data_IF_183358622552
#
_entry.id   IF_183358622552
#
_cell.length_a   1.000
_cell.length_b   1.000
_cell.length_c   1.000
_cell.angle_alpha   90.00
_cell.angle_beta   90.00
_cell.angle_gamma   90.00
#
_symmetry.space_group_name_H-M   'P 1'
#
loop_
_entity.id
_entity.type
_entity.pdbx_description
1 polymer ?
#
# COMPACT_ATOMS: atom_id res chain seq x y z
N UNK A 1 45.89 -22.23 -47.82
CA UNK A 1 46.09 -22.93 -46.66
C UNK A 1 45.84 -22.07 -45.63
N UNK A 2 45.43 -22.74 -44.63
CA UNK A 2 45.46 -22.49 -43.44
C UNK A 2 46.29 -22.83 -42.67
N UNK A 3 46.81 -22.98 -41.09
CA UNK A 3 45.49 -22.79 -40.08
C UNK A 3 45.85 -21.41 -39.41
N UNK A 4 45.62 -21.01 -38.19
CA UNK A 4 44.72 -21.62 -37.13
C UNK A 4 43.74 -20.69 -35.80
N UNK A 5 43.06 -21.29 -35.30
CA UNK A 5 42.50 -19.86 -34.14
C UNK A 5 42.61 -21.04 -33.07
N UNK A 6 42.51 -19.99 -31.02
CA UNK A 6 43.02 -20.69 -30.50
C UNK A 6 41.94 -21.37 -30.07
N UNK A 7 41.53 -22.24 -29.82
CA UNK A 7 40.48 -22.79 -28.89
C UNK A 7 41.05 -23.67 -27.76
N UNK A 8 40.47 -23.33 -26.31
CA UNK A 8 40.68 -23.99 -25.12
C UNK A 8 39.71 -23.16 -24.04
N UNK A 9 39.12 -23.81 -23.04
CA UNK A 9 38.45 -25.03 -22.80
C UNK A 9 36.75 -24.98 -21.93
N UNK A 10 36.27 -25.71 -22.83
CA UNK A 10 34.88 -26.13 -21.59
C UNK A 10 35.12 -27.07 -20.62
N UNK A 11 34.74 -26.66 -19.28
CA UNK A 11 34.84 -27.32 -18.66
C UNK A 11 33.15 -27.78 -18.09
N UNK A 12 33.44 -29.18 -17.67
CA UNK A 12 32.14 -30.46 -17.57
C UNK A 12 31.07 -30.04 -16.92
N UNK A 13 30.06 -30.06 -16.81
CA UNK A 13 29.09 -30.01 -16.09
C UNK A 13 28.46 -31.46 -15.34
N UNK A 14 28.92 -32.20 -14.03
CA UNK A 14 28.47 -33.52 -13.76
C UNK A 14 28.19 -33.41 -12.27
N UNK A 15 26.47 -33.67 -12.90
CA UNK A 15 25.50 -34.14 -11.75
C UNK A 15 24.65 -35.63 -11.98
N UNK A 16 24.97 -36.59 -11.56
CA UNK A 16 23.75 -37.62 -12.04
C UNK A 16 22.63 -37.47 -11.31
N UNK A 17 21.69 -37.72 -12.41
CA UNK A 17 20.35 -38.20 -12.38
C UNK A 17 19.42 -39.53 -12.22
N UNK A 18 19.64 -39.97 -11.39
CA UNK A 18 18.69 -41.59 -11.27
C UNK A 18 18.26 -41.79 -9.76
N UNK A 19 16.81 -42.40 -9.53
CA UNK A 19 16.08 -42.72 -10.08
C UNK A 19 14.67 -42.58 -9.32
N UNK A 20 13.58 -42.61 -9.36
CA UNK A 20 12.54 -42.82 -9.24
C UNK A 20 12.09 -43.04 -7.80
N UNK A 21 10.63 -42.45 -7.72
CA UNK A 21 10.21 -42.91 -6.47
C UNK A 21 8.54 -42.54 -6.41
N UNK A 22 7.47 -43.49 -6.62
CA UNK A 22 6.39 -43.63 -7.38
C UNK A 22 5.30 -42.80 -6.73
N UNK A 23 4.27 -42.18 -7.18
CA UNK A 23 3.20 -41.70 -6.48
C UNK A 23 1.96 -42.88 -6.58
N UNK A 24 1.31 -43.30 -5.12
CA UNK A 24 0.16 -43.94 -5.34
C UNK A 24 -1.18 -42.97 -5.34
N UNK A 25 -2.07 -43.19 -5.65
CA UNK A 25 -3.45 -42.14 -5.02
C UNK A 25 -4.29 -42.47 -4.48
N UNK A 26 -5.19 -41.48 -4.08
CA UNK A 26 -6.55 -41.95 -3.12
C UNK A 26 -6.97 -42.13 -1.96
N UNK A 27 -7.36 -41.11 -1.79
CA UNK A 27 -9.10 -41.68 -0.22
C UNK A 27 -9.33 -42.82 0.85
N UNK A 28 -8.93 -41.94 1.98
CA UNK A 28 -9.92 -42.09 3.42
C UNK A 28 -10.53 -43.52 3.55
N UNK A 29 -10.63 -44.00 4.65
CA UNK A 29 -11.57 -43.34 5.58
C UNK A 29 -11.29 -43.54 7.14
N UNK A 30 -12.07 -42.65 7.74
CA UNK A 30 -11.76 -42.31 9.28
C UNK A 30 -11.48 -43.42 10.19
N UNK A 31 -10.82 -42.95 11.45
CA UNK A 31 -10.73 -43.88 12.51
C UNK A 31 -10.14 -42.68 13.47
N UNK A 32 -10.67 -42.86 14.87
CA UNK A 32 -10.51 -41.86 16.14
C UNK A 32 -9.86 -41.03 16.79
N UNK A 33 -9.94 -40.21 17.19
CA UNK A 33 -8.92 -39.42 18.28
C UNK A 33 -8.94 -40.11 19.35
N UNK A 34 -7.78 -40.60 20.02
CA UNK A 34 -7.62 -41.29 21.15
C UNK A 34 -6.49 -40.53 22.27
N UNK A 35 -7.58 -39.50 23.02
CA UNK A 35 -7.00 -38.20 23.56
C UNK A 35 -6.87 -38.93 25.26
N UNK A 36 -6.51 -39.86 25.53
CA UNK A 36 -6.28 -40.10 27.06
C UNK A 36 -5.31 -39.34 27.92
N UNK A 37 -5.95 -38.10 28.24
CA UNK A 37 -5.47 -37.49 29.48
C UNK A 37 -5.84 -37.73 30.61
N UNK A 38 -5.16 -38.52 31.75
CA UNK A 38 -5.12 -38.94 33.12
C UNK A 38 -5.49 -38.53 34.21
N UNK A 39 -6.80 -38.48 34.64
CA UNK A 39 -7.13 -37.65 35.51
C UNK A 39 -7.54 -38.34 36.36
N UNK A 40 -7.40 -38.13 37.48
CA UNK A 40 -7.08 -39.28 39.06
C UNK A 40 -8.87 -38.56 39.66
N UNK A 41 -10.01 -39.27 39.66
CA UNK A 41 -10.98 -39.44 40.51
C UNK A 41 -10.94 -40.41 41.79
N UNK A 42 -11.10 -39.52 42.81
CA UNK A 42 -11.77 -40.40 43.99
C UNK A 42 -13.00 -40.53 43.81
N UNK A 43 -13.61 -41.40 44.56
CA UNK A 43 -14.58 -41.98 44.59
C UNK A 43 -15.65 -41.41 44.94
N UNK A 44 -16.93 -40.93 44.82
CA UNK A 44 -17.93 -40.41 45.76
C UNK A 44 -19.23 -40.30 44.87
N UNK A 45 -20.08 -41.11 45.01
CA UNK A 45 -21.76 -41.92 45.24
C UNK A 45 -22.31 -41.08 44.23
N UNK A 46 -23.05 -41.70 43.53
CA UNK A 46 -24.05 -41.32 42.20
C UNK A 46 -25.33 -40.18 42.32
N UNK A 47 -25.31 -39.41 41.98
CA UNK A 47 -26.58 -38.37 42.10
C UNK A 47 -27.04 -38.06 39.94
N UNK A 48 -28.54 -37.77 40.08
CA UNK A 48 -28.93 -37.64 38.45
C UNK A 48 -28.72 -36.23 38.40
N UNK A 49 -28.21 -35.56 37.19
CA UNK A 49 -28.02 -34.36 36.99
C UNK A 49 -29.13 -34.14 35.81
N UNK A 50 -29.79 -32.70 35.86
CA UNK A 50 -30.74 -32.83 34.87
C UNK A 50 -30.34 -31.72 33.86
N UNK A 51 -30.70 -32.40 32.71
CA UNK A 51 -30.68 -31.81 31.30
C UNK A 51 -30.36 -30.15 31.17
N UNK A 52 -29.40 -29.75 30.74
CA UNK A 52 -29.12 -27.97 30.56
C UNK A 52 -29.36 -27.85 29.12
N UNK A 53 -30.77 -27.15 28.61
CA UNK A 53 -31.13 -27.06 27.33
C UNK A 53 -29.93 -26.21 27.03
N UNK A 54 -29.45 -26.99 25.73
CA UNK A 54 -28.33 -26.00 24.53
C UNK A 54 -28.67 -24.36 24.40
N UNK A 55 -28.14 -23.50 25.25
CA UNK A 55 -28.05 -22.01 24.25
C UNK A 55 -27.30 -21.94 23.09
N UNK A 56 -28.61 -20.94 22.41
CA UNK A 56 -28.16 -20.96 21.00
C UNK A 56 -26.56 -20.19 20.77
N UNK A 57 -25.98 -20.51 20.66
CA UNK A 57 -24.39 -20.37 20.03
C UNK A 57 -25.17 -18.33 19.22
N UNK A 58 -24.48 -17.27 19.77
CA UNK A 58 -24.57 -16.39 19.05
C UNK A 58 -23.24 -15.73 18.18
N UNK A 59 -23.22 -16.39 17.23
CA UNK A 59 -22.23 -16.13 16.25
C UNK A 59 -22.79 -14.87 15.60
N UNK A 60 -22.83 -13.88 16.26
CA UNK A 60 -23.30 -12.13 16.07
C UNK A 60 -21.85 -11.46 15.51
N UNK A 61 -20.84 -12.04 15.43
CA UNK A 61 -19.92 -11.08 14.73
C UNK A 61 -19.58 -11.57 13.43
N UNK A 62 -20.48 -10.97 12.09
CA UNK A 62 -20.47 -10.60 10.89
C UNK A 62 -18.46 -10.12 11.23
N UNK A 63 -18.05 -10.52 11.50
CA UNK A 63 -15.91 -9.99 10.85
C UNK A 63 -15.86 -9.38 9.39
N UNK A 64 -16.56 -7.93 9.43
CA UNK A 64 -16.54 -7.28 8.30
C UNK A 64 -14.80 -7.57 7.82
N UNK A 65 -14.52 -8.02 7.02
CA UNK A 65 -13.27 -8.16 5.87
C UNK A 65 -12.85 -6.93 5.10
N UNK A 66 -12.72 -5.73 6.08
CA UNK A 66 -12.05 -4.94 5.44
C UNK A 66 -11.58 -4.67 4.36
N UNK A 67 -11.63 -4.04 3.65
CA UNK A 67 -11.06 -4.45 2.22
C UNK A 67 -9.67 -3.79 2.46
N UNK A 68 -8.57 -4.00 1.53
CA UNK A 68 -7.35 -3.17 1.40
C UNK A 68 -8.03 -1.43 1.40
N UNK A 69 -8.53 -1.30 0.33
CA UNK A 69 -8.52 0.34 -0.13
C UNK A 69 -9.76 0.96 1.59
N UNK A 70 -10.29 0.38 2.42
CA UNK A 70 -10.78 0.55 3.30
C UNK A 70 -10.04 0.84 4.50
N UNK A 71 -9.06 -0.19 4.58
CA UNK A 71 -7.38 -0.09 5.51
C UNK A 71 -7.24 1.02 5.04
N UNK A 72 -6.35 1.13 3.67
CA UNK A 72 -5.81 2.57 3.43
C UNK A 72 -5.70 3.44 3.60
N UNK A 73 -7.21 4.07 3.39
CA UNK A 73 -8.27 5.10 3.60
C UNK A 73 -8.22 5.37 5.69
N UNK A 74 -8.49 4.48 6.37
CA UNK A 74 -8.19 4.48 7.64
C UNK A 74 -6.88 4.54 8.41
N UNK A 75 -5.78 4.00 7.32
CA UNK A 75 -4.52 5.09 7.84
C UNK A 75 -4.34 6.31 7.52
N UNK A 76 -4.85 6.72 6.32
CA UNK A 76 -4.66 8.06 5.69
C UNK A 76 -5.40 9.08 6.61
N UNK A 77 -6.72 8.51 6.95
CA UNK A 77 -7.56 9.81 8.12
C UNK A 77 -6.97 9.62 9.67
N UNK A 78 -5.95 8.73 9.80
CA UNK A 78 -5.34 8.89 11.10
C UNK A 78 -4.34 9.44 11.20
N UNK A 79 -3.55 10.40 9.98
CA UNK A 79 -2.96 11.76 9.70
C UNK A 79 -3.42 12.70 9.19
N UNK A 80 -4.86 12.94 8.08
CA UNK A 80 -5.15 14.41 8.09
C UNK A 80 -6.94 13.52 8.14
N UNK A 81 -7.57 14.02 8.74
CA UNK A 81 -8.65 13.35 9.33
C UNK A 81 -9.37 14.15 8.07
N UNK A 82 -9.89 15.02 7.54
CA UNK A 82 -10.31 15.98 6.35
C UNK A 82 -10.04 15.02 5.25
N UNK A 83 -9.34 14.07 4.84
CA UNK A 83 -9.34 12.58 3.68
C UNK A 83 -10.84 12.76 4.10
N UNK A 84 -12.16 12.16 2.67
CA UNK A 84 -12.67 11.88 2.53
C UNK A 84 -12.71 10.41 1.53
N UNK A 85 -11.94 10.61 1.02
CA UNK A 85 -11.56 9.06 0.08
C UNK A 85 -9.90 9.44 -1.08
N UNK A 86 -9.22 8.65 -1.97
CA UNK A 86 -8.65 8.88 -2.20
C UNK A 86 -8.51 8.20 -4.16
N UNK A 87 -8.52 9.03 -4.64
CA UNK A 87 -8.32 8.50 -6.52
C UNK A 87 -7.63 7.67 -7.34
N UNK A 88 -6.33 8.08 -6.92
CA UNK A 88 -5.10 7.18 -6.85
C UNK A 88 -3.97 6.53 -6.35
N UNK A 89 -3.28 5.34 -6.38
CA UNK A 89 -2.31 5.33 -5.68
C UNK A 89 -1.16 4.40 -6.30
N UNK A 90 -0.25 5.18 -6.28
CA UNK A 90 1.46 4.59 -6.28
C UNK A 90 1.89 3.62 -5.39
N UNK A 91 2.64 2.49 -5.73
CA UNK A 91 3.08 1.66 -4.80
C UNK A 91 4.53 1.84 -4.00
N UNK A 92 5.24 2.62 -4.69
CA UNK A 92 6.45 3.41 -4.77
C UNK A 92 6.48 4.76 -5.37
N UNK A 93 7.13 5.53 -4.61
CA UNK A 93 6.89 7.22 -4.69
C UNK A 93 8.43 7.21 -3.86
N UNK A 94 9.32 8.15 -4.54
CA UNK A 94 10.57 8.81 -3.93
C UNK A 94 10.55 10.08 -4.03
N UNK A 95 10.39 10.95 -2.45
CA UNK A 95 10.35 12.71 -2.76
C UNK A 95 11.61 13.38 -2.86
N UNK A 96 11.47 14.15 -3.84
CA UNK A 96 12.70 14.99 -4.36
C UNK A 96 12.69 16.40 -3.77
N UNK A 97 12.99 17.06 -3.33
CA UNK A 97 12.80 18.47 -3.35
C UNK A 97 14.05 19.34 -4.07
N UNK A 98 13.60 20.95 -4.77
CA UNK A 98 14.36 21.33 -5.45
C UNK A 98 15.14 22.43 -4.62
N UNK A 99 16.32 22.10 -5.21
CA UNK A 99 17.49 22.92 -4.42
C UNK A 99 18.20 24.41 -5.12
N UNK A 100 17.41 25.44 -4.38
CA UNK A 100 17.71 26.35 -5.34
C UNK A 100 19.39 27.31 -5.48
N UNK A 101 20.09 26.66 -4.35
CA UNK A 101 21.61 27.26 -4.28
C UNK A 101 22.39 26.33 -5.26
N UNK A 102 22.00 24.78 -5.62
CA UNK A 102 22.66 24.14 -6.15
C UNK A 102 22.11 23.70 -7.47
N UNK A 103 20.95 24.33 -7.75
CA UNK A 103 20.18 24.08 -9.05
C UNK A 103 19.57 22.72 -9.65
N UNK A 104 18.73 21.99 -8.58
CA UNK A 104 18.90 20.77 -8.51
C UNK A 104 18.14 19.80 -7.74
N UNK A 105 17.58 18.37 -8.37
CA UNK A 105 16.50 17.67 -7.44
C UNK A 105 17.42 17.01 -6.60
N UNK A 106 17.36 16.77 -5.23
CA UNK A 106 17.95 16.32 -3.99
C UNK A 106 16.80 15.63 -3.42
N UNK A 107 17.51 14.45 -3.41
CA UNK A 107 16.42 13.05 -2.27
C UNK A 107 15.86 13.36 -0.89
N UNK A 108 14.94 13.32 -0.73
CA UNK A 108 15.10 13.93 0.64
C UNK A 108 14.95 12.45 2.06
N UNK A 109 15.04 11.86 1.66
CA UNK A 109 14.71 10.23 2.07
C UNK A 109 13.50 9.80 2.75
N UNK A 110 12.59 10.43 2.28
CA UNK A 110 11.13 10.09 2.13
C UNK A 110 10.27 9.14 1.45
N UNK A 111 10.12 7.64 1.57
CA UNK A 111 9.76 6.49 0.05
C UNK A 111 8.60 5.91 0.78
N UNK A 112 7.91 5.77 -0.02
CA UNK A 112 6.40 4.63 0.04
C UNK A 112 5.60 5.10 -0.82
N UNK A 113 4.57 4.51 -0.36
CA UNK A 113 3.24 4.61 -1.06
C UNK A 113 3.02 5.58 -1.29
N UNK A 114 2.43 6.47 -2.46
CA UNK A 114 2.19 7.60 -2.99
C UNK A 114 0.57 7.71 -3.08
N UNK A 115 -0.73 8.58 -2.38
CA UNK A 115 -1.80 8.73 -2.82
C UNK A 115 -1.67 10.10 -3.12
N UNK A 116 -3.33 10.10 -4.10
CA UNK A 116 -4.04 11.36 -4.77
C UNK A 116 -5.38 11.31 -3.75
N UNK A 117 -5.30 12.29 -2.72
CA UNK A 117 -6.39 12.21 -1.84
C UNK A 117 -7.35 13.34 -2.19
N UNK A 118 -8.94 13.09 -2.20
CA UNK A 118 -9.79 14.31 -2.13
C UNK A 118 -10.26 14.73 -0.39
N UNK A 119 -10.33 15.93 -0.17
CA UNK A 119 -10.55 16.26 1.32
C UNK A 119 -12.10 17.05 1.35
N UNK A 120 -12.13 17.14 2.70
CA UNK A 120 -13.38 17.90 2.87
C UNK A 120 -13.28 19.43 2.59
N UNK A 121 -14.47 19.61 1.71
CA UNK A 121 -14.23 21.37 1.42
C UNK A 121 -14.50 22.35 2.33
N UNK A 122 -14.02 23.47 2.32
CA UNK A 122 -13.66 24.02 3.67
C UNK A 122 -14.38 25.51 3.19
N UNK A 123 -15.06 25.99 4.33
CA UNK A 123 -15.87 27.16 4.43
C UNK A 123 -14.64 28.20 4.32
N UNK A 124 -14.48 29.18 2.91
CA UNK A 124 -13.87 30.61 3.16
C UNK A 124 -14.44 31.25 3.99
N UNK A 125 -13.28 32.56 3.75
CA UNK A 125 -14.03 33.77 4.99
C UNK A 125 -15.26 34.72 4.23
N UNK A 126 -15.45 34.29 2.61
CA UNK A 126 -16.10 34.65 1.85
C UNK A 126 -17.62 34.14 1.99
N UNK A 127 -17.37 32.95 2.68
CA UNK A 127 -18.54 31.42 2.71
C UNK A 127 -18.87 31.53 1.64
N UNK A 128 -18.25 30.99 0.60
CA UNK A 128 -17.57 29.93 -0.23
C UNK A 128 -17.28 28.51 0.41
N UNK A 129 -17.62 27.20 -0.46
CA UNK A 129 -17.28 26.10 -0.16
C UNK A 129 -15.78 26.26 -1.11
N UNK A 130 -15.14 25.73 -0.46
CA UNK A 130 -13.90 25.69 -1.40
C UNK A 130 -13.25 24.21 -1.60
N UNK A 131 -12.75 23.47 -2.96
CA UNK A 131 -12.14 22.34 -3.15
C UNK A 131 -10.97 22.12 -2.53
N UNK A 132 -10.94 20.70 -1.79
CA UNK A 132 -9.38 20.61 -1.30
C UNK A 132 -8.77 18.94 -1.32
N UNK A 133 -7.71 19.17 -1.59
CA UNK A 133 -7.05 17.65 -2.17
C UNK A 133 -5.58 18.07 -1.45
N UNK A 134 -5.14 17.08 -1.20
CA UNK A 134 -3.47 16.87 -0.70
C UNK A 134 -2.87 15.12 -1.63
N UNK A 135 -1.78 15.73 -1.96
CA UNK A 135 -0.97 14.21 -2.18
C UNK A 135 -0.20 14.23 -0.66
N UNK A 136 0.06 12.42 -0.92
CA UNK A 136 0.46 11.63 0.28
C UNK A 136 1.47 10.65 0.24
N UNK A 137 2.73 10.79 0.98
CA UNK A 137 3.89 10.12 1.14
C UNK A 137 3.61 9.32 2.58
N UNK A 138 3.01 7.69 2.29
CA UNK A 138 3.14 7.05 4.28
C UNK A 138 4.64 6.72 3.79
N UNK A 139 5.41 7.11 4.57
CA UNK A 139 6.85 6.44 4.78
C UNK A 139 6.80 5.10 5.21
N UNK A 140 7.65 4.10 4.23
CA UNK A 140 8.20 3.38 5.25
C UNK A 140 9.42 3.54 6.08
N UNK A 141 10.37 4.03 5.80
CA UNK A 141 11.61 4.45 6.49
C UNK A 141 12.05 4.78 8.25
N UNK A 142 10.92 5.57 7.84
CA UNK A 142 10.44 6.60 9.58
C UNK A 142 8.94 6.85 9.86
N UNK A 143 8.48 7.17 10.78
CA UNK A 143 7.02 7.86 10.70
C UNK A 143 7.05 9.08 10.50
N UNK A 144 8.07 9.67 9.87
CA UNK A 144 7.68 11.08 9.27
C UNK A 144 7.25 11.08 7.61
N UNK A 145 6.23 11.28 7.47
CA UNK A 145 5.41 11.19 6.41
C UNK A 145 5.07 12.14 5.97
N UNK A 146 4.69 12.71 4.45
CA UNK A 146 4.83 13.45 3.70
C UNK A 146 3.44 14.07 3.30
N UNK A 147 2.84 15.42 3.38
CA UNK A 147 1.94 15.73 2.70
C UNK A 147 1.99 16.95 2.22
N UNK A 148 1.45 17.12 0.79
CA UNK A 148 1.14 18.12 0.42
C UNK A 148 0.05 18.96 -0.21
N UNK A 149 -0.15 20.17 0.33
CA UNK A 149 -1.38 21.15 -0.39
C UNK A 149 -1.97 21.36 -1.54
N UNK A 150 -2.37 20.72 -2.58
CA UNK A 150 -2.37 20.52 -4.02
C UNK A 150 -2.95 22.05 -4.40
N UNK A 151 -3.16 23.03 -3.51
CA UNK A 151 -3.90 24.64 -3.82
C UNK A 151 -2.60 25.80 -3.20
N UNK A 152 -1.42 24.96 -2.53
CA UNK A 152 0.08 25.52 -2.78
C UNK A 152 0.44 25.48 -4.35
N UNK A 153 -0.04 24.70 -4.90
CA UNK A 153 0.84 24.61 -5.92
C UNK A 153 0.53 25.28 -7.34
N UNK A 154 1.86 25.80 -7.86
CA UNK A 154 1.46 26.74 -9.04
C UNK A 154 1.35 26.35 -10.17
N UNK A 155 2.30 25.06 -9.97
CA UNK A 155 2.65 24.58 -11.98
C UNK A 155 3.41 22.98 -11.68
N UNK A 156 2.52 22.14 -12.00
CA UNK A 156 2.82 20.90 -12.10
C UNK A 156 3.27 20.18 -13.76
N UNK A 157 3.83 18.84 -13.39
CA UNK A 157 4.51 18.48 -14.61
C UNK A 157 4.66 16.53 -14.45
N UNK A 158 4.55 16.03 -15.54
CA UNK A 158 4.73 14.79 -15.77
C UNK A 158 6.17 14.25 -16.69
N UNK A 159 7.35 14.29 -15.96
CA UNK A 159 8.51 14.26 -16.74
C UNK A 159 8.99 12.68 -16.67
N UNK A 160 9.36 12.08 -18.17
CA UNK A 160 9.79 11.11 -18.40
C UNK A 160 8.63 9.61 -18.51
N UNK A 161 7.34 10.05 -18.33
CA UNK A 161 6.22 9.34 -17.31
C UNK A 161 6.30 8.64 -15.86
N UNK A 162 7.36 8.88 -14.92
CA UNK A 162 8.32 8.82 -14.22
C UNK A 162 8.27 9.62 -13.12
N UNK A 163 8.69 10.87 -13.15
CA UNK A 163 8.82 12.09 -12.38
C UNK A 163 7.79 13.00 -12.30
N UNK A 164 6.68 13.17 -11.26
CA UNK A 164 5.85 14.25 -11.25
C UNK A 164 6.86 15.40 -10.60
N UNK A 165 6.64 16.83 -10.93
CA UNK A 165 7.52 17.21 -10.76
C UNK A 165 6.59 18.95 -10.19
N UNK A 166 6.88 19.28 -9.49
CA UNK A 166 5.74 20.74 -8.82
C UNK A 166 6.56 21.59 -8.48
N UNK A 167 6.25 22.80 -8.74
CA UNK A 167 6.39 24.37 -8.28
C UNK A 167 5.15 25.09 -7.82
N UNK A 168 5.43 25.64 -6.26
CA UNK A 168 4.95 26.92 -5.65
C UNK A 168 4.97 27.75 -5.89
N UNK A 169 3.92 28.82 -5.69
CA UNK A 169 4.28 30.52 -6.52
C UNK A 169 5.65 30.93 -5.69
N UNK A 170 6.13 30.08 -4.36
CA UNK A 170 7.08 30.95 -3.44
C UNK A 170 8.37 29.89 -3.93
N UNK A 171 8.52 29.38 -5.15
CA UNK A 171 9.86 29.02 -5.63
C UNK A 171 10.38 27.36 -5.22
N UNK A 172 9.48 27.53 -4.02
CA UNK A 172 9.96 25.84 -3.41
C UNK A 172 9.06 24.18 -4.53
N UNK A 173 10.07 23.43 -4.70
CA UNK A 173 9.78 22.56 -5.74
C UNK A 173 10.06 20.97 -4.85
N UNK A 174 8.91 20.02 -5.41
CA UNK A 174 8.94 19.10 -5.16
C UNK A 174 8.75 17.93 -5.99
N UNK A 175 9.54 16.75 -6.20
CA UNK A 175 9.81 16.07 -7.51
C UNK A 175 9.14 14.85 -6.65
N UNK A 176 8.26 13.63 -7.36
CA UNK A 176 7.84 12.36 -7.03
C UNK A 176 7.92 11.29 -8.30
N UNK A 177 9.34 10.53 -7.79
CA UNK A 177 10.02 9.48 -8.65
C UNK A 177 8.92 8.43 -8.39
N UNK A 178 7.79 8.14 -9.16
CA UNK A 178 7.13 7.04 -9.21
C UNK A 178 7.66 5.54 -10.51
N UNK A 179 6.89 4.32 -9.82
CA UNK A 179 7.10 3.46 -10.40
C UNK A 179 6.38 3.58 -11.97
N UNK A 180 7.09 3.02 -13.60
CA UNK A 180 6.34 3.25 -14.23
C UNK A 180 4.38 3.15 -14.82
N UNK A 181 4.40 1.76 -14.25
CA UNK A 181 3.24 0.89 -14.26
C UNK A 181 2.10 1.81 -13.50
N UNK A 182 2.39 2.78 -12.81
CA UNK A 182 1.30 3.40 -11.66
C UNK A 182 1.45 5.23 -12.64
N UNK A 183 2.56 5.63 -12.56
CA UNK A 183 3.08 7.37 -12.47
C UNK A 183 1.49 7.86 -13.43
N UNK A 184 1.33 7.09 -14.67
CA UNK A 184 0.51 8.13 -15.67
C UNK A 184 -1.28 7.94 -14.90
N UNK A 185 -1.44 6.91 -14.23
CA UNK A 185 -2.48 6.95 -13.78
C UNK A 185 -2.80 7.98 -12.52
N UNK A 186 -1.63 7.72 -11.75
CA UNK A 186 -1.31 8.92 -10.37
C UNK A 186 -1.09 10.37 -11.03
N UNK A 187 -0.49 10.63 -12.15
CA UNK A 187 -0.45 11.92 -12.52
C UNK A 187 -1.89 12.22 -12.86
N UNK A 188 -2.72 11.44 -13.87
CA UNK A 188 -3.78 12.14 -14.16
C UNK A 188 -5.03 12.24 -13.34
N UNK A 189 -5.06 11.76 -12.18
CA UNK A 189 -5.75 12.31 -11.35
C UNK A 189 -5.21 13.22 -10.28
N UNK A 190 -4.15 13.44 -10.03
CA UNK A 190 -3.52 14.52 -9.52
C UNK A 190 -3.80 15.67 -10.32
N UNK A 191 -3.27 15.83 -11.54
CA UNK A 191 -4.03 16.63 -12.22
C UNK A 191 -5.61 17.16 -12.15
N UNK A 192 -6.22 16.33 -12.36
CA UNK A 192 -7.70 17.06 -12.08
C UNK A 192 -8.09 17.51 -10.73
N UNK A 193 -7.57 16.79 -9.72
CA UNK A 193 -7.94 17.26 -8.26
C UNK A 193 -7.29 18.83 -8.33
N UNK A 194 -5.84 19.05 -9.05
CA UNK A 194 -4.61 20.46 -8.86
C UNK A 194 -5.97 21.10 -9.65
N UNK A 195 -6.35 21.23 -10.77
CA UNK A 195 -7.09 21.61 -11.42
C UNK A 195 -8.42 21.88 -10.82
N UNK A 196 -9.03 21.35 -10.03
CA UNK A 196 -10.30 21.59 -9.45
C UNK A 196 -10.26 22.26 -8.38
N UNK A 197 -9.06 22.15 -7.35
CA UNK A 197 -8.72 23.25 -6.42
C UNK A 197 -8.00 24.41 -6.72
N UNK A 198 -7.34 24.56 -8.22
CA UNK A 198 -7.17 25.76 -8.58
C UNK A 198 -8.29 26.83 -9.28
N UNK A 199 -8.78 26.07 -9.45
CA UNK A 199 -10.35 27.02 -10.21
C UNK A 199 -11.39 27.19 -9.14
N UNK A 200 -11.35 26.54 -7.80
CA UNK A 200 -12.14 26.92 -6.71
C UNK A 200 -11.54 28.12 -5.55
N UNK A 201 -10.24 28.15 -6.56
CA UNK A 201 -9.19 29.56 -5.44
C UNK A 201 -9.14 30.82 -6.48
N UNK A 202 -10.29 30.64 -7.56
CA UNK A 202 -10.28 31.64 -8.27
C UNK A 202 -11.22 32.34 -8.61
N UNK A 203 -12.53 31.57 -8.20
CA UNK A 203 -14.15 31.94 -7.87
C UNK A 203 -14.58 32.76 -6.57
#
# INVERSE_FOLDING_TARGET
MGPSTPRRPQKQRNHPSSRAGSRPPNNAPAGPADYESDAFYPEAAAQPQPAIPPQPLVTTQKQRENTIDEINLTVLKRYVPTIQDYTAMAHNATLFTWNIETGGWEETGVKGPFFVCNQEQQLSPTGRFIARACAFILNRSSPENAVFDLSTIAECELLEGQLLSTMTDGGQGWGFFMDMGKAQETWDAFRELWHNVRAAKQG
#
